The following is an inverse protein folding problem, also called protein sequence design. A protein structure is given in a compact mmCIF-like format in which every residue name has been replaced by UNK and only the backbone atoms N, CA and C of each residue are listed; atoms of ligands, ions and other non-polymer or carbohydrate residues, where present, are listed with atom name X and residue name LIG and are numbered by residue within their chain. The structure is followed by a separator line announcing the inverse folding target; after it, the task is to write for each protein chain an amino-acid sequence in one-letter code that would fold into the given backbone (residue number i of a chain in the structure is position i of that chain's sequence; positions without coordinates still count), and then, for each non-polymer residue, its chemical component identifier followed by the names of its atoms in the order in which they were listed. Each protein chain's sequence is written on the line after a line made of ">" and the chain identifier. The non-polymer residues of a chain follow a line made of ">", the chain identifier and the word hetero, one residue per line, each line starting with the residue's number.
data_IF_284065393889
#
_entry.id   IF_284065393889
#
_cell.length_a   1.000
_cell.length_b   1.000
_cell.length_c   1.000
_cell.angle_alpha   90.00
_cell.angle_beta   90.00
_cell.angle_gamma   90.00
#
_symmetry.space_group_name_H-M   'P 1'
#
loop_
_entity.id
_entity.type
_entity.pdbx_description
1 polymer ?
#
# COMPACT_ATOMS: atom_id res chain seq x y z
N UNK A 1 -14.14 4.72 -8.03
CA UNK A 1 -15.24 3.70 -8.72
C UNK A 1 -14.32 2.81 -9.30
N UNK A 2 -13.60 3.09 -10.40
CA UNK A 2 -12.29 2.24 -11.48
C UNK A 2 -11.32 1.54 -10.37
N UNK A 3 -10.71 2.02 -9.89
CA UNK A 3 -9.64 1.26 -9.04
C UNK A 3 -10.87 -0.10 -8.25
N UNK A 4 -11.98 0.20 -8.31
CA UNK A 4 -12.31 -0.60 -7.02
C UNK A 4 -12.50 -2.08 -8.44
N UNK A 5 -13.37 -1.90 -9.52
CA UNK A 5 -13.67 -2.64 -10.36
C UNK A 5 -11.99 -3.78 -10.86
N UNK A 6 -11.26 -2.65 -11.32
CA UNK A 6 -9.97 -3.34 -11.58
C UNK A 6 -9.63 -4.25 -10.76
N UNK A 7 -9.54 -3.73 -9.42
CA UNK A 7 -9.01 -4.78 -7.99
C UNK A 7 -10.03 -6.10 -7.58
N UNK A 8 -11.45 -5.41 -8.74
CA UNK A 8 -12.09 -6.66 -8.02
C UNK A 8 -12.13 -8.00 -9.88
N UNK A 9 -11.64 -7.17 -10.29
CA UNK A 9 -11.78 -8.25 -11.77
C UNK A 9 -10.25 -8.76 -11.46
N UNK A 10 -9.18 -8.38 -11.48
CA UNK A 10 -7.90 -9.10 -11.20
C UNK A 10 -8.26 -10.24 -9.74
N UNK A 11 -8.80 -9.38 -8.32
CA UNK A 11 -9.21 -10.47 -7.18
C UNK A 11 -9.85 -11.68 -7.62
N UNK A 12 -11.01 -11.33 -8.50
CA UNK A 12 -11.82 -13.15 -9.29
C UNK A 12 -10.81 -13.74 -10.09
N UNK A 13 -9.89 -12.96 -11.35
CA UNK A 13 -9.34 -14.13 -11.88
C UNK A 13 -8.05 -14.26 -11.84
N UNK A 14 -7.74 -13.91 -10.73
CA UNK A 14 -5.80 -14.60 -10.27
C UNK A 14 -5.78 -14.82 -8.92
N UNK A 15 -6.22 -13.67 -7.87
CA UNK A 15 -6.18 -14.06 -6.21
C UNK A 15 -6.80 -14.65 -5.87
N UNK A 16 -8.43 -14.71 -5.85
CA UNK A 16 -8.90 -15.93 -5.71
C UNK A 16 -9.16 -17.28 -5.57
N UNK A 17 -8.54 -17.87 -6.83
CA UNK A 17 -8.38 -18.86 -7.62
C UNK A 17 -7.02 -19.75 -6.77
N UNK A 18 -6.07 -18.41 -6.53
CA UNK A 18 -4.55 -18.78 -5.91
C UNK A 18 -4.99 -19.01 -4.38
N UNK A 19 -5.35 -18.60 -3.58
CA UNK A 19 -5.79 -18.42 -2.06
C UNK A 19 -6.73 -20.21 -2.36
N UNK A 20 -7.47 -20.23 -2.85
CA UNK A 20 -8.49 -21.65 -2.53
C UNK A 20 -7.42 -22.75 -2.94
N UNK A 21 -6.27 -22.61 -3.92
CA UNK A 21 -5.31 -24.05 -4.05
C UNK A 21 -4.28 -23.62 -2.83
N UNK A 22 -4.70 -22.88 -1.94
CA UNK A 22 -3.54 -22.92 -0.75
C UNK A 22 -2.13 -22.09 -1.03
N UNK A 23 -2.31 -21.71 -2.33
CA UNK A 23 -0.75 -20.66 -2.24
C UNK A 23 -0.81 -19.21 -1.90
N UNK A 24 0.68 -18.83 -1.49
CA UNK A 24 0.58 -17.71 -1.27
C UNK A 24 0.73 -16.45 -2.07
N UNK A 25 0.28 -15.78 -1.89
CA UNK A 25 -0.24 -14.58 -3.00
C UNK A 25 0.53 -13.30 -2.40
N UNK A 26 1.29 -12.50 -3.20
CA UNK A 26 1.98 -11.35 -3.05
C UNK A 26 1.40 -10.40 -3.86
N UNK A 27 0.72 -9.51 -3.29
CA UNK A 27 0.00 -8.19 -3.92
C UNK A 27 0.65 -7.07 -3.97
N UNK A 28 1.44 -6.40 -5.25
CA UNK A 28 1.68 -4.61 -5.13
C UNK A 28 0.83 -3.79 -5.19
N UNK A 29 0.65 -3.69 -4.17
CA UNK A 29 -0.66 -2.48 -3.94
C UNK A 29 -2.36 -3.40 -3.96
N UNK A 30 -2.70 -3.16 -2.78
CA UNK A 30 -3.94 -3.84 -2.83
C UNK A 30 -5.41 -2.85 -1.78
N UNK A 31 -6.17 -2.91 -0.96
CA UNK A 31 -7.43 -2.33 -0.41
C UNK A 31 -6.84 -0.88 -0.14
N UNK A 32 -5.68 -1.37 1.11
CA UNK A 32 -4.82 0.12 1.27
C UNK A 32 -4.67 1.01 0.82
N UNK A 33 -4.06 1.18 -0.62
CA UNK A 33 -3.85 1.90 -1.81
C UNK A 33 -5.46 2.79 -2.12
N UNK A 34 -6.30 2.12 -1.97
CA UNK A 34 -7.34 2.48 -1.97
C UNK A 34 -8.76 3.50 -1.32
N UNK A 35 -7.90 3.13 -0.08
CA UNK A 35 -8.12 3.58 1.38
C UNK A 35 -7.51 4.80 1.45
N UNK A 36 -6.13 4.70 1.42
CA UNK A 36 -5.26 6.20 1.44
C UNK A 36 -5.66 7.07 0.71
N UNK A 37 -6.02 6.84 -0.73
CA UNK A 37 -6.35 7.76 -2.21
C UNK A 37 -7.08 8.13 -1.97
N UNK A 38 -8.34 7.29 -1.57
CA UNK A 38 -9.72 7.70 -1.42
C UNK A 38 -9.92 9.05 -0.23
N UNK A 39 -8.86 8.51 0.72
CA UNK A 39 -9.16 9.54 1.92
C UNK A 39 -8.71 11.35 1.09
N UNK A 40 -7.32 10.59 0.89
CA UNK A 40 -6.60 11.78 0.36
C UNK A 40 -7.58 12.43 -0.77
N UNK A 41 -8.75 12.16 -1.01
CA UNK A 41 -9.88 12.67 -2.10
C UNK A 41 -10.99 13.25 -1.49
N UNK A 42 -10.71 13.19 0.00
CA UNK A 42 -12.15 13.89 0.97
C UNK A 42 -12.75 12.71 1.14
N UNK A 43 -13.18 11.58 1.48
CA UNK A 43 -13.87 10.24 1.50
C UNK A 43 -13.00 9.42 2.82
N UNK A 44 -14.19 9.52 3.74
CA UNK A 44 -13.99 8.93 5.22
C UNK A 44 -13.35 7.48 4.83
N UNK A 45 -12.38 6.86 5.31
CA UNK A 45 -11.70 5.57 5.55
C UNK A 45 -12.95 4.73 6.06
N UNK A 46 -13.29 4.97 6.88
CA UNK A 46 -14.44 3.91 7.55
C UNK A 46 -15.54 3.81 6.25
N UNK A 47 -15.72 4.54 5.71
CA UNK A 47 -16.67 3.93 4.42
C UNK A 47 -16.07 3.35 3.49
N UNK A 48 -14.91 3.46 2.86
CA UNK A 48 -14.54 3.02 2.28
C UNK A 48 -13.78 1.55 3.10
N UNK A 49 -13.35 1.40 3.70
CA UNK A 49 -13.18 0.17 4.48
C UNK A 49 -14.31 -0.35 4.47
N UNK A 50 -15.49 0.02 5.23
CA UNK A 50 -17.02 -0.89 5.08
C UNK A 50 -17.03 -1.45 3.29
N UNK A 51 -16.96 -0.48 2.47
CA UNK A 51 -17.20 -0.99 1.06
C UNK A 51 -16.35 -2.05 1.10
N UNK A 52 -15.07 -2.20 1.03
CA UNK A 52 -14.32 -2.91 0.69
C UNK A 52 -13.56 -4.17 1.36
N UNK A 53 -14.38 -4.50 2.70
CA UNK A 53 -14.58 -5.19 3.79
C UNK A 53 -15.18 -6.84 3.16
N UNK A 54 -16.53 -5.49 2.13
CA UNK A 54 -17.63 -6.66 2.16
C UNK A 54 -16.92 -8.00 0.25
N UNK A 55 -16.08 -7.25 -0.12
CA UNK A 55 -15.92 -7.94 -1.27
C UNK A 55 -14.35 -8.25 -1.36
N UNK A 56 -13.60 -7.88 -0.20
CA UNK A 56 -11.76 -8.58 -0.76
C UNK A 56 -12.16 -8.93 0.71
N UNK A 57 -10.90 -10.30 0.87
CA UNK A 57 -10.13 -10.13 2.01
C UNK A 57 -8.82 -9.74 2.70
N UNK A 58 -9.27 -9.65 4.34
CA UNK A 58 -8.23 -8.43 5.16
C UNK A 58 -6.80 -9.61 4.50
N UNK A 59 -5.84 -9.10 4.05
CA UNK A 59 -4.63 -9.81 3.87
C UNK A 59 -3.68 -10.08 5.13
N UNK A 60 -2.95 -11.75 5.32
CA UNK A 60 -2.56 -11.94 6.38
C UNK A 60 -1.22 -10.90 7.19
N UNK A 61 -0.69 -10.66 6.36
CA UNK A 61 0.36 -9.96 6.29
C UNK A 61 0.19 -8.47 5.52
N UNK A 62 0.46 -7.46 5.63
CA UNK A 62 0.61 -5.76 5.25
C UNK A 62 1.73 -5.22 5.49
N UNK A 63 2.79 -4.95 4.57
CA UNK A 63 3.53 -4.33 4.74
C UNK A 63 3.82 -2.83 4.42
N UNK A 64 3.66 -2.09 5.29
CA UNK A 64 4.33 -0.01 4.46
C UNK A 64 5.58 0.42 4.62
N UNK A 65 5.82 0.77 3.36
CA UNK A 65 7.04 1.33 2.99
C UNK A 65 7.25 2.42 2.86
N UNK A 66 7.56 3.07 4.29
CA UNK A 66 7.11 4.81 4.63
C UNK A 66 8.36 5.66 4.47
N UNK A 67 8.12 6.16 3.46
CA UNK A 67 8.95 6.99 2.86
C UNK A 67 8.39 8.67 2.76
N UNK A 68 8.99 9.36 3.57
CA UNK A 68 9.04 10.74 3.81
C UNK A 68 8.24 11.80 2.38
N UNK A 69 7.37 12.66 3.04
CA UNK A 69 6.98 13.50 1.29
C UNK A 69 7.99 13.94 0.64
N UNK A 70 9.19 14.69 1.15
CA UNK A 70 9.82 16.08 0.54
C UNK A 70 11.14 14.57 -0.19
N UNK A 71 11.30 13.37 0.28
CA UNK A 71 12.31 12.31 0.08
C UNK A 71 11.41 11.66 -1.59
N UNK A 72 9.85 11.15 -1.84
CA UNK A 72 9.28 11.02 -2.36
C UNK A 72 9.15 12.22 -3.37
N UNK A 73 9.14 13.72 -3.25
CA UNK A 73 9.40 14.38 -4.01
C UNK A 73 10.42 14.67 -4.66
N UNK A 74 11.43 14.46 -4.42
CA UNK A 74 13.00 14.05 -4.98
C UNK A 74 12.94 13.12 -5.65
N UNK A 75 12.26 12.01 -5.64
CA UNK A 75 12.42 10.93 -6.15
C UNK A 75 11.33 11.07 -7.88
N UNK A 76 10.83 11.51 -7.21
CA UNK A 76 9.52 11.84 -8.35
C UNK A 76 10.37 12.95 -9.09
N UNK A 77 10.96 14.08 -9.04
CA UNK A 77 11.59 15.01 -9.83
C UNK A 77 12.36 14.18 -10.88
N UNK A 78 12.74 13.40 -10.33
CA UNK A 78 13.72 12.50 -10.95
C UNK A 78 13.43 11.92 -12.04
N UNK A 79 12.08 11.64 -12.46
CA UNK A 79 11.21 10.86 -13.47
C UNK A 79 10.82 12.38 -14.85
N UNK A 80 10.37 11.81 -15.82
CA UNK A 80 10.52 12.47 -16.71
C UNK A 80 9.00 13.28 -17.06
N UNK A 81 8.51 12.46 -16.43
CA UNK A 81 6.86 13.19 -15.66
C UNK A 81 6.43 12.28 -14.50
N UNK A 82 5.58 13.61 -14.40
CA UNK A 82 4.63 13.26 -12.85
C UNK A 82 3.45 13.27 -13.54
N UNK A 83 2.88 11.92 -13.80
CA UNK A 83 1.10 11.63 -14.27
C UNK A 83 0.14 12.47 -13.08
N UNK A 84 -0.82 12.99 -13.59
CA UNK A 84 -1.83 13.91 -13.04
C UNK A 84 -2.54 13.29 -12.03
N UNK A 85 -2.54 12.28 -12.21
CA UNK A 85 -3.25 11.42 -11.02
C UNK A 85 -2.77 11.27 -9.75
N UNK A 86 -1.32 11.10 -10.06
CA UNK A 86 0.08 10.91 -9.10
C UNK A 86 0.06 12.13 -8.24
N UNK A 87 0.09 13.44 -9.09
CA UNK A 87 0.09 14.57 -8.02
C UNK A 87 -1.20 15.08 -7.75
N UNK A 88 -2.51 13.89 -7.89
CA UNK A 88 -4.03 14.91 -7.27
C UNK A 88 -4.15 15.83 -7.79
N UNK A 89 -3.98 16.39 -9.10
CA UNK A 89 -4.19 17.16 -10.05
C UNK A 89 -6.04 17.38 -9.94
N UNK A 90 -6.77 16.14 -10.09
CA UNK A 90 -8.29 16.29 -10.16
C UNK A 90 -8.80 16.38 -8.33
N UNK A 91 -7.49 17.13 -7.55
CA UNK A 91 -8.10 17.69 -6.24
C UNK A 91 -7.81 19.46 -6.46
N UNK A 92 -6.94 20.06 -7.38
CA UNK A 92 -6.90 21.47 -7.16
C UNK A 92 -6.44 22.00 -6.17
N UNK A 93 -5.26 21.43 -5.63
CA UNK A 93 -4.96 21.61 -4.10
C UNK A 93 -4.09 23.14 -4.73
N UNK A 94 -3.43 23.66 -5.58
CA UNK A 94 -2.89 24.41 -5.96
C UNK A 94 -2.96 24.23 -7.27
N UNK A 95 -2.43 25.39 -8.52
CA UNK A 95 -2.09 25.31 -9.87
C UNK A 95 -1.01 24.74 -10.14
N UNK A 96 -0.17 25.05 -9.08
CA UNK A 96 1.69 24.67 -9.66
C UNK A 96 1.50 23.22 -8.96
N UNK A 97 1.97 22.36 -9.99
CA UNK A 97 2.09 20.56 -10.01
C UNK A 97 2.72 20.53 -8.62
N UNK A 98 3.46 20.40 -8.57
CA UNK A 98 4.39 20.35 -7.53
C UNK A 98 4.00 20.60 -6.05
N UNK A 99 3.71 21.97 -5.78
CA UNK A 99 2.66 22.15 -4.70
C UNK A 99 1.15 21.22 -4.33
N UNK A 100 1.13 21.12 -5.33
CA UNK A 100 -0.38 20.04 -5.57
C UNK A 100 -0.01 18.43 -5.21
N UNK A 101 1.05 17.90 -5.57
CA UNK A 101 1.60 16.81 -5.35
C UNK A 101 2.01 16.50 -3.66
N UNK A 102 2.77 17.58 -3.41
CA UNK A 102 3.22 17.83 -2.29
C UNK A 102 1.43 17.49 -1.41
N UNK A 103 1.15 18.26 -1.32
CA UNK A 103 -0.46 18.44 -0.27
C UNK A 103 -1.20 17.17 -0.55
N UNK A 104 -1.24 16.37 -2.00
CA UNK A 104 -1.59 15.15 -1.70
C UNK A 104 -1.24 14.27 -1.29
N UNK A 105 0.29 13.95 -1.41
CA UNK A 105 1.16 13.27 -1.20
C UNK A 105 1.34 13.11 0.53
N UNK A 106 0.68 14.34 1.03
CA UNK A 106 1.18 13.99 2.46
C UNK A 106 -0.41 13.59 2.75
N UNK A 107 -1.36 14.12 2.73
CA UNK A 107 -2.94 13.46 2.73
C UNK A 107 -2.98 11.73 2.60
N UNK A 108 -2.17 11.34 1.77
CA UNK A 108 -1.76 10.06 1.21
C UNK A 108 -0.55 9.04 2.55
N UNK A 109 -0.36 10.17 2.60
CA UNK A 109 0.95 9.92 3.66
C UNK A 109 0.03 9.34 5.10
N UNK A 110 -0.75 10.39 5.58
CA UNK A 110 -0.63 10.82 6.84
C UNK A 110 -2.17 9.37 6.89
N UNK A 111 -3.01 9.22 5.70
CA UNK A 111 -4.20 8.15 5.88
C UNK A 111 -2.92 6.81 5.88
N UNK A 112 -2.02 6.30 5.40
CA UNK A 112 -1.59 5.46 5.33
C UNK A 112 -0.53 5.55 7.08
N UNK A 113 -0.10 6.39 7.87
CA UNK A 113 0.22 6.14 8.79
C UNK A 113 -1.00 5.98 9.79
N UNK A 114 -2.16 6.74 9.50
CA UNK A 114 -3.42 5.78 10.39
C UNK A 114 -3.87 4.55 10.21
N UNK A 115 -3.74 4.14 8.84
CA UNK A 115 -4.25 2.95 8.72
C UNK A 115 -3.17 1.75 9.32
N UNK A 116 -1.81 2.35 9.16
CA UNK A 116 -0.66 0.94 9.70
C UNK A 116 -1.01 0.74 11.31
N UNK A 117 -1.11 1.76 11.63
CA UNK A 117 -1.56 1.49 13.25
C UNK A 117 -3.25 0.64 13.39
N UNK A 118 -3.50 1.28 12.78
CA UNK A 118 -5.25 0.99 13.21
C UNK A 118 -4.81 -1.16 12.53
N UNK A 119 -4.44 -1.26 11.20
CA UNK A 119 -4.29 -1.99 10.48
C UNK A 119 -3.30 -3.19 11.54
N UNK A 120 -2.01 -2.91 11.94
CA UNK A 120 -1.68 -3.56 12.63
C UNK A 120 -0.34 -4.07 11.82
N UNK A 121 -0.05 -2.85 10.20
CA UNK A 121 0.76 -2.79 9.52
C UNK A 121 2.08 -2.87 10.06
N UNK A 122 3.26 -3.62 8.86
CA UNK A 122 4.51 -3.81 9.09
C UNK A 122 5.31 -2.68 8.76
N UNK A 123 5.65 -1.80 9.85
CA UNK A 123 6.71 -0.03 9.17
C UNK A 123 7.79 -0.59 8.59
N UNK A 124 7.99 -0.72 7.42
CA UNK A 124 9.47 -0.88 7.18
C UNK A 124 9.94 1.04 6.48
N UNK A 125 11.32 1.41 7.11
CA UNK A 125 11.98 2.15 6.51
C UNK A 125 12.30 2.44 4.82
N UNK A 126 11.27 3.09 4.02
CA UNK A 126 11.74 3.62 2.68
C UNK A 126 13.00 4.35 2.33
N UNK A 127 13.54 4.74 3.29
CA UNK A 127 15.25 5.95 3.31
C UNK A 127 15.84 5.08 3.12
N UNK A 128 16.32 3.56 3.97
CA UNK A 128 17.44 2.56 3.82
C UNK A 128 17.31 2.15 2.59
N UNK A 129 18.16 0.97 1.93
CA UNK A 129 18.50 0.62 0.97
C UNK A 129 17.63 -0.59 1.05
N UNK A 130 17.28 -1.66 -0.21
CA UNK A 130 17.07 -2.70 -0.03
C UNK A 130 17.61 -3.61 0.55
N UNK A 131 19.15 -3.55 0.24
CA UNK A 131 19.61 -4.82 0.82
C UNK A 131 19.49 -4.82 2.58
N UNK A 132 18.65 -3.72 3.04
CA UNK A 132 18.62 -3.44 5.11
C UNK A 132 17.21 -3.74 4.76
N UNK A 133 16.24 -3.47 4.28
CA UNK A 133 14.88 -3.73 4.30
C UNK A 133 14.47 -5.36 3.81
N UNK A 134 15.14 -5.79 3.13
CA UNK A 134 14.87 -7.06 2.29
C UNK A 134 15.15 -8.07 3.80
N UNK A 135 16.44 -8.39 4.35
CA UNK A 135 16.11 -9.38 5.65
C UNK A 135 15.40 -8.92 6.46
N UNK A 136 15.12 -7.77 7.04
CA UNK A 136 13.83 -7.53 7.59
C UNK A 136 12.92 -7.59 7.55
N UNK A 137 12.44 -7.38 6.45
CA UNK A 137 10.66 -8.17 5.91
C UNK A 137 11.10 -9.42 5.71
N UNK A 138 11.83 -10.40 5.60
CA UNK A 138 11.77 -11.50 5.18
C UNK A 138 12.24 -12.22 6.96
N UNK A 139 12.31 -11.49 7.98
CA UNK A 139 12.74 -12.26 9.23
C UNK A 139 10.72 -11.85 9.53
N UNK A 140 10.46 -10.77 9.38
CA UNK A 140 8.92 -10.33 9.82
C UNK A 140 8.21 -11.57 9.23
N UNK A 141 8.69 -11.92 7.67
CA UNK A 141 7.53 -12.71 7.17
C UNK A 141 7.68 -14.74 8.00
N UNK A 142 9.05 -14.72 8.31
CA UNK A 142 9.41 -15.83 8.81
C UNK A 142 8.67 -16.03 10.58
N UNK A 143 9.00 -14.76 11.37
CA UNK A 143 7.99 -15.20 12.66
C UNK A 143 6.72 -15.48 12.38
N UNK A 144 6.13 -14.36 11.43
CA UNK A 144 4.95 -14.89 10.72
C UNK A 144 4.33 -16.26 10.74
N UNK A 145 5.41 -17.12 9.60
CA UNK A 145 4.92 -18.62 9.08
C UNK A 145 5.22 -19.51 10.64
N UNK A 146 6.33 -18.85 11.39
CA UNK A 146 6.72 -19.84 12.46
C UNK A 146 5.61 -19.68 13.54
N UNK A 147 5.02 -18.20 13.97
CA UNK A 147 3.89 -18.70 14.65
C UNK A 147 3.10 -19.36 14.52
N UNK A 148 2.30 -19.05 13.10
CA UNK A 148 1.00 -19.32 13.05
C UNK A 148 1.25 -20.60 12.17
N UNK A 149 1.62 -21.19 11.33
CA UNK A 149 1.87 -22.79 11.20
C UNK A 149 2.91 -23.51 11.66
N UNK A 150 3.68 -23.25 12.44
CA UNK A 150 4.85 -23.92 13.02
C UNK A 150 6.09 -24.21 12.06
N UNK A 151 5.85 -23.44 10.64
CA UNK A 151 6.87 -23.85 9.69
C UNK A 151 8.28 -22.58 9.73
N UNK A 152 9.23 -23.08 9.79
CA UNK A 152 10.40 -22.55 9.71
C UNK A 152 10.91 -22.01 8.01
N UNK A 153 10.59 -20.89 7.58
CA UNK A 153 11.04 -21.26 6.15
C UNK A 153 12.79 -20.99 5.66
N UNK A 154 12.53 -21.67 5.08
CA UNK A 154 14.59 -21.82 4.97
C UNK A 154 15.02 -20.88 4.53
N UNK A 155 15.83 -20.35 5.03
CA UNK A 155 16.70 -18.93 4.60
C UNK A 155 17.95 -19.67 3.29
N UNK A 156 17.40 -19.07 2.38
CA UNK A 156 18.20 -19.85 1.19
C UNK A 156 17.54 -19.67 0.10
N UNK A 157 17.39 -18.22 -0.10
CA UNK A 157 17.18 -17.62 -1.72
C UNK A 157 18.30 -16.01 -1.54
#
# INVERSE_FOLDING_TARGET
>A
MVHAADLMERYITEIAGMLRAGMIVLCDRYIYTALARGYARGLEIKDLRHFYDQYFPVPDMAFYFRLPVEAGMKRAAGRSELKHYEAGMDMQFSENILHNFHAFQTRVVDAYDSLAESENMYILDAMKPVYETTPEMRRMVGEYFQKKYGMELISGL
#
